data_IF_591466053513
#
_entry.id   IF_591466053513
#
_cell.length_a   1.000
_cell.length_b   1.000
_cell.length_c   1.000
_cell.angle_alpha   90.00
_cell.angle_beta   90.00
_cell.angle_gamma   90.00
#
_symmetry.space_group_name_H-M   'P 1'
#
loop_
_entity.id
_entity.type
_entity.pdbx_description
1 polymer ?
#
# COMPACT_ATOMS: atom_id res chain seq x y z
N UNK A 1 -29.96 20.53 0.58
CA UNK A 1 -30.68 19.79 -0.22
C UNK A 1 -32.01 19.89 -0.73
N UNK A 2 -32.17 20.46 -2.33
CA UNK A 2 -33.13 20.43 -3.12
C UNK A 2 -33.79 19.37 -4.08
N UNK A 3 -35.04 18.99 -4.01
CA UNK A 3 -35.44 17.42 -4.58
C UNK A 3 -35.23 18.09 -6.44
N UNK A 4 -34.94 17.14 -6.96
CA UNK A 4 -34.67 17.88 -8.69
C UNK A 4 -35.44 16.70 -9.41
N UNK A 5 -36.62 17.03 -10.18
CA UNK A 5 -37.46 16.41 -11.31
C UNK A 5 -36.38 16.02 -12.48
N UNK A 6 -35.30 16.85 -12.78
CA UNK A 6 -34.29 16.96 -13.79
C UNK A 6 -32.68 17.13 -13.30
N UNK A 7 -32.33 15.85 -13.88
CA UNK A 7 -30.76 15.57 -13.35
C UNK A 7 -29.99 17.26 -13.71
N UNK A 8 -29.45 17.46 -12.48
CA UNK A 8 -28.01 18.81 -12.82
C UNK A 8 -26.93 18.27 -12.15
N UNK A 9 -26.17 19.11 -13.37
CA UNK A 9 -24.57 18.59 -13.06
C UNK A 9 -24.06 19.93 -12.39
N UNK A 10 -23.73 20.04 -11.52
CA UNK A 10 -22.48 20.91 -10.55
C UNK A 10 -20.56 20.07 -11.16
N UNK A 11 -20.28 20.93 -11.58
CA UNK A 11 -18.39 20.89 -11.86
C UNK A 11 -17.70 22.12 -12.21
N UNK A 12 -16.43 21.87 -11.10
CA UNK A 12 -15.56 22.53 -11.31
C UNK A 12 -14.88 22.71 -12.78
N UNK A 13 -14.67 23.70 -13.02
CA UNK A 13 -13.62 23.92 -14.43
C UNK A 13 -12.69 23.69 -14.43
N UNK A 14 -11.64 23.89 -13.30
CA UNK A 14 -10.15 23.79 -13.26
C UNK A 14 -10.48 22.71 -12.57
N UNK A 15 -9.59 22.42 -12.83
CA UNK A 15 -8.01 21.13 -12.53
C UNK A 15 -7.09 22.12 -12.05
N UNK A 16 -6.09 20.94 -10.96
CA UNK A 16 -4.68 21.62 -10.57
C UNK A 16 -4.21 22.07 -11.63
N UNK A 17 -3.86 21.75 -12.35
CA UNK A 17 -3.23 22.44 -13.70
C UNK A 17 -3.49 22.96 -14.94
N UNK A 18 -4.27 23.52 -14.77
CA UNK A 18 -5.20 24.47 -15.75
C UNK A 18 -4.92 25.19 -16.17
N UNK A 19 -4.75 25.92 -15.19
CA UNK A 19 -3.61 27.60 -15.05
C UNK A 19 -2.46 27.40 -15.84
N UNK A 20 -1.93 26.33 -15.98
CA UNK A 20 -0.66 25.88 -16.66
C UNK A 20 -0.58 25.55 -17.94
N UNK A 21 -1.20 24.44 -18.02
CA UNK A 21 -1.39 23.39 -19.32
C UNK A 21 -2.81 24.72 -20.24
N UNK A 22 -3.50 25.39 -19.50
CA UNK A 22 -4.58 26.08 -20.12
C UNK A 22 -5.63 24.89 -21.02
N UNK A 23 -5.58 23.56 -20.36
CA UNK A 23 -6.35 22.73 -20.31
C UNK A 23 -7.19 22.67 -19.43
N UNK A 24 -9.06 22.76 -19.30
CA UNK A 24 -10.34 22.83 -18.65
C UNK A 24 -10.91 21.84 -18.43
N UNK A 25 -11.27 21.28 -17.18
CA UNK A 25 -12.44 20.10 -17.21
C UNK A 25 -13.17 20.00 -18.19
N UNK A 26 -13.75 21.64 -17.97
CA UNK A 26 -15.08 21.59 -19.40
C UNK A 26 -14.50 21.65 -20.61
N UNK A 27 -13.03 21.35 -21.09
CA UNK A 27 -12.68 21.05 -22.06
C UNK A 27 -12.55 19.70 -22.56
N UNK A 28 -12.63 18.85 -21.28
CA UNK A 28 -12.78 16.94 -21.27
C UNK A 28 -14.25 16.55 -21.28
N UNK A 29 -15.07 16.91 -20.80
CA UNK A 29 -16.52 17.06 -20.30
C UNK A 29 -17.20 18.02 -21.36
N UNK A 30 -17.34 17.20 -22.39
CA UNK A 30 -18.03 17.50 -23.65
C UNK A 30 -19.85 16.62 -23.46
N UNK A 31 -20.66 17.30 -24.49
CA UNK A 31 -22.31 16.83 -24.13
C UNK A 31 -22.32 15.27 -24.45
N UNK A 32 -21.46 14.66 -24.92
CA UNK A 32 -21.70 12.99 -25.58
C UNK A 32 -21.39 12.44 -24.34
N UNK A 33 -20.07 12.48 -23.45
CA UNK A 33 -19.66 12.03 -21.98
C UNK A 33 -20.80 12.41 -21.12
N UNK A 34 -21.50 13.85 -20.41
CA UNK A 34 -22.32 14.17 -19.70
C UNK A 34 -23.65 13.28 -19.86
N UNK A 35 -24.24 13.50 -21.47
CA UNK A 35 -25.47 12.87 -21.77
C UNK A 35 -25.27 11.04 -21.36
N UNK A 36 -24.26 10.41 -21.60
CA UNK A 36 -24.04 9.43 -21.56
C UNK A 36 -23.88 9.18 -20.05
N UNK A 37 -23.05 9.55 -19.07
CA UNK A 37 -23.09 9.79 -17.74
C UNK A 37 -24.46 9.57 -17.23
N UNK A 38 -25.41 11.01 -17.74
CA UNK A 38 -26.79 11.02 -17.24
C UNK A 38 -27.78 9.96 -17.29
N UNK A 39 -27.77 9.51 -18.73
CA UNK A 39 -27.76 8.26 -19.13
C UNK A 39 -27.99 7.09 -18.00
N UNK A 40 -26.78 6.53 -18.14
CA UNK A 40 -26.46 5.93 -17.30
C UNK A 40 -26.40 5.56 -15.52
N UNK A 41 -26.97 6.60 -15.46
CA UNK A 41 -27.66 6.87 -13.80
C UNK A 41 -29.08 7.08 -13.69
N UNK A 42 -29.00 7.70 -14.65
CA UNK A 42 -31.08 8.01 -14.54
C UNK A 42 -31.46 7.47 -15.42
N UNK A 43 -31.45 7.12 -16.84
CA UNK A 43 -32.41 6.97 -17.78
C UNK A 43 -32.65 8.13 -18.35
N UNK A 44 -32.09 9.16 -18.47
CA UNK A 44 -32.44 10.29 -19.10
C UNK A 44 -31.33 11.40 -19.65
N UNK A 45 -31.67 11.36 -21.13
CA UNK A 45 -30.74 12.13 -22.12
C UNK A 45 -30.71 13.72 -21.52
N UNK A 46 -31.90 14.50 -21.35
CA UNK A 46 -32.27 15.68 -20.32
C UNK A 46 -31.55 16.05 -19.38
N UNK A 47 -30.96 16.93 -19.15
CA UNK A 47 -29.96 17.48 -17.92
C UNK A 47 -29.66 18.90 -17.87
N UNK A 48 -29.55 19.50 -16.70
CA UNK A 48 -28.82 20.95 -16.71
C UNK A 48 -27.81 21.04 -16.27
N UNK A 49 -26.85 21.70 -16.79
CA UNK A 49 -25.07 21.68 -16.58
C UNK A 49 -25.02 23.12 -15.71
N UNK A 50 -24.21 23.05 -14.73
CA UNK A 50 -23.21 24.64 -14.46
C UNK A 50 -22.10 24.01 -14.37
N UNK A 51 -21.00 24.78 -14.75
CA UNK A 51 -19.17 24.87 -14.69
C UNK A 51 -19.32 26.12 -13.88
N UNK A 52 -18.78 25.92 -12.72
CA UNK A 52 -18.40 26.81 -11.71
C UNK A 52 -16.88 27.34 -11.52
N UNK A 53 -17.01 28.24 -10.95
CA UNK A 53 -15.11 28.41 -10.87
C UNK A 53 -14.70 28.48 -9.49
N UNK A 54 -13.40 28.26 -8.80
CA UNK A 54 -12.74 27.80 -7.65
C UNK A 54 -13.42 28.28 -6.64
N UNK A 55 -13.94 29.46 -7.00
CA UNK A 55 -14.88 30.32 -5.44
C UNK A 55 -16.08 29.49 -5.08
N UNK A 56 -16.76 28.81 -5.88
CA UNK A 56 -17.86 28.20 -5.19
C UNK A 56 -17.84 27.61 -4.44
N UNK A 57 -18.49 27.17 -3.61
CA UNK A 57 -18.63 25.92 -2.81
C UNK A 57 -20.49 25.79 -1.89
N UNK A 58 -20.46 24.26 -1.95
CA UNK A 58 -21.68 23.70 -1.64
C UNK A 58 -21.45 22.93 -0.63
N UNK A 59 -22.67 22.35 0.30
CA UNK A 59 -22.62 21.09 0.54
C UNK A 59 -21.88 19.85 0.02
N UNK A 60 -21.39 19.98 -1.26
CA UNK A 60 -20.81 19.03 -2.03
C UNK A 60 -19.20 18.77 -2.43
N UNK A 61 -18.99 20.09 -2.54
CA UNK A 61 -17.98 21.25 -3.57
C UNK A 61 -17.42 22.08 -2.30
N UNK A 62 -16.22 22.02 -2.25
CA UNK A 62 -15.41 23.37 -1.66
C UNK A 62 -15.28 24.25 -2.54
N UNK A 63 -14.64 25.69 -1.88
CA UNK A 63 -14.02 26.51 -2.38
C UNK A 63 -12.49 26.60 -2.79
N UNK A 64 -11.88 25.56 -3.79
CA UNK A 64 -10.96 25.09 -4.14
C UNK A 64 -11.42 24.56 -5.89
N UNK A 65 -10.38 24.31 -6.67
CA UNK A 65 -10.23 23.61 -7.89
C UNK A 65 -10.55 22.14 -7.82
N UNK A 66 -11.15 21.46 -8.68
CA UNK A 66 -11.37 20.41 -9.15
C UNK A 66 -11.08 19.15 -8.36
N UNK A 67 -11.15 18.68 -7.35
CA UNK A 67 -10.27 17.78 -6.36
C UNK A 67 -10.77 16.14 -6.58
N UNK A 68 -10.06 15.37 -8.01
CA UNK A 68 -10.95 14.08 -7.43
C UNK A 68 -11.36 13.77 -8.62
N UNK A 69 -11.15 14.81 -9.93
CA UNK A 69 -11.98 14.93 -11.05
C UNK A 69 -13.12 14.21 -11.21
N UNK A 70 -13.90 15.02 -9.76
CA UNK A 70 -14.92 14.95 -9.89
C UNK A 70 -15.91 15.97 -10.43
N UNK A 71 -17.69 15.14 -11.02
CA UNK A 71 -18.86 15.84 -11.48
C UNK A 71 -20.01 15.55 -10.09
N UNK A 72 -20.34 16.39 -10.23
CA UNK A 72 -21.90 15.93 -8.95
C UNK A 72 -23.19 16.38 -9.78
N UNK A 73 -23.71 15.36 -9.83
CA UNK A 73 -24.93 15.10 -10.36
C UNK A 73 -26.53 14.41 -9.65
N UNK A 74 -26.93 15.70 -9.24
CA UNK A 74 -28.29 15.54 -8.32
C UNK A 74 -29.38 15.28 -9.08
N UNK A 75 -29.99 14.33 -8.61
CA UNK A 75 -31.19 13.56 -9.49
C UNK A 75 -32.48 13.19 -8.29
N UNK A 76 -33.48 13.13 -8.55
CA UNK A 76 -34.33 13.70 -7.37
C UNK A 76 -33.81 13.62 -5.94
N UNK A 77 -33.94 12.91 -5.00
CA UNK A 77 -33.07 12.90 -3.25
C UNK A 77 -31.89 12.30 -3.53
N UNK A 78 -31.06 11.64 -4.66
CA UNK A 78 -29.71 11.06 -4.39
C UNK A 78 -28.83 11.95 -5.05
N UNK A 79 -27.79 11.95 -4.32
CA UNK A 79 -26.56 13.07 -5.22
C UNK A 79 -25.44 11.84 -5.64
N UNK A 80 -25.31 11.89 -6.53
CA UNK A 80 -24.28 11.23 -7.32
C UNK A 80 -22.42 11.60 -7.64
N UNK A 81 -21.70 10.97 -7.01
CA UNK A 81 -20.00 11.67 -6.84
C UNK A 81 -19.54 10.78 -8.18
N UNK A 82 -19.63 11.40 -9.65
CA UNK A 82 -19.00 10.49 -10.45
C UNK A 82 -17.32 11.33 -11.04
N UNK A 83 -16.38 10.09 -10.72
CA UNK A 83 -15.15 10.27 -10.71
C UNK A 83 -14.96 10.36 -12.17
N UNK A 84 -13.80 10.85 -13.13
CA UNK A 84 -13.35 10.30 -14.27
C UNK A 84 -12.02 10.61 -14.18
N UNK A 85 -11.88 8.83 -15.05
CA UNK A 85 -10.29 8.82 -15.51
C UNK A 85 -9.68 10.08 -16.30
N UNK A 86 -8.02 9.49 -16.41
CA UNK A 86 -7.25 10.36 -17.90
C UNK A 86 -7.89 10.04 -18.89
N UNK A 87 -7.78 11.34 -19.46
CA UNK A 87 -8.07 10.95 -21.22
C UNK A 87 -7.08 9.75 -21.97
N UNK A 88 -5.82 9.54 -21.57
CA UNK A 88 -4.90 8.86 -21.60
C UNK A 88 -3.89 7.83 -20.53
N UNK A 89 -4.03 6.88 -21.06
CA UNK A 89 -3.47 6.27 -19.77
C UNK A 89 -1.76 6.60 -19.61
N UNK A 90 -1.04 7.32 -20.34
CA UNK A 90 0.65 7.44 -20.09
C UNK A 90 1.52 7.45 -19.20
N UNK A 91 0.89 7.83 -17.81
CA UNK A 91 1.57 7.38 -16.66
C UNK A 91 0.93 6.49 -16.12
N UNK A 92 1.89 5.26 -15.52
CA UNK A 92 1.62 4.09 -14.66
C UNK A 92 0.55 4.43 -13.46
N UNK A 93 0.70 5.37 -12.65
CA UNK A 93 0.01 5.90 -11.70
C UNK A 93 -1.21 6.96 -12.04
N UNK A 94 -0.76 7.84 -12.35
CA UNK A 94 -1.70 9.24 -12.83
C UNK A 94 -2.84 8.95 -13.34
N UNK A 95 -3.31 7.89 -13.56
CA UNK A 95 -4.96 7.50 -13.98
C UNK A 95 -5.64 7.60 -12.99
N UNK A 96 -5.23 7.04 -11.78
CA UNK A 96 -5.67 6.77 -10.56
C UNK A 96 -5.28 7.62 -9.71
N UNK A 97 -4.93 8.81 -9.76
CA UNK A 97 -4.51 9.21 -8.32
C UNK A 97 -5.45 10.14 -7.79
N UNK A 98 -6.40 10.65 -8.63
CA UNK A 98 -7.54 10.99 -8.09
C UNK A 98 -8.51 10.53 -7.22
N UNK A 99 -8.80 9.34 -7.20
CA UNK A 99 -9.77 8.12 -6.93
C UNK A 99 -9.60 8.30 -5.48
N UNK A 100 -8.44 7.89 -4.71
CA UNK A 100 -9.16 8.25 -3.12
C UNK A 100 -9.11 9.53 -2.75
N UNK A 101 -8.90 10.97 -3.72
CA UNK A 101 -9.15 12.37 -2.82
C UNK A 101 -11.36 12.27 -3.76
N UNK A 102 -11.61 11.59 -4.41
CA UNK A 102 -12.78 11.28 -4.37
C UNK A 102 -13.65 10.51 -3.94
N UNK A 103 -12.80 9.61 -3.59
CA UNK A 103 -13.60 9.06 -2.72
C UNK A 103 -13.72 9.92 -0.82
N UNK A 104 -12.49 10.32 -0.73
CA UNK A 104 -12.88 10.84 0.67
C UNK A 104 -13.89 12.07 0.62
N UNK A 105 -13.85 12.77 -0.65
CA UNK A 105 -15.28 13.61 -0.81
C UNK A 105 -16.24 13.04 -0.67
N UNK A 106 -16.59 11.68 -0.91
CA UNK A 106 -17.31 10.92 -0.78
C UNK A 106 -18.08 10.77 0.39
N UNK A 107 -16.63 10.37 1.00
CA UNK A 107 -16.66 9.86 2.43
C UNK A 107 -17.30 10.36 3.62
N UNK A 108 -16.40 11.42 3.37
CA UNK A 108 -16.57 12.56 4.83
C UNK A 108 -17.71 13.31 4.32
N UNK A 109 -18.99 13.73 3.18
CA UNK A 109 -19.78 14.16 3.58
C UNK A 109 -21.07 13.43 4.41
N UNK A 110 -21.71 14.28 4.63
CA UNK A 110 -22.71 13.71 5.96
C UNK A 110 -24.42 13.03 5.12
N UNK A 111 -24.67 13.38 3.66
CA UNK A 111 -25.50 13.32 2.92
C UNK A 111 -26.13 11.65 2.89
N UNK A 112 -27.19 11.39 3.32
CA UNK A 112 -27.47 9.75 3.27
C UNK A 112 -27.41 9.44 1.61
N UNK A 113 -28.07 9.89 1.07
CA UNK A 113 -28.79 9.36 -0.36
C UNK A 113 -27.01 9.62 -1.41
N UNK A 114 -26.09 9.48 -1.32
CA UNK A 114 -24.83 9.51 -2.15
C UNK A 114 -24.94 8.16 -2.31
N UNK A 115 -24.28 7.74 -4.05
CA UNK A 115 -23.32 7.16 -4.56
C UNK A 115 -22.15 7.43 -5.43
N UNK A 116 -21.34 6.63 -5.43
CA UNK A 116 -20.06 7.01 -6.05
C UNK A 116 -20.03 6.26 -6.84
N UNK A 117 -19.05 6.56 -8.26
CA UNK A 117 -19.46 6.56 -9.79
C UNK A 117 -17.72 6.69 -10.33
N UNK A 118 -17.52 5.67 -11.35
CA UNK A 118 -16.42 5.75 -11.84
C UNK A 118 -16.60 6.01 -13.45
N UNK A 119 -16.33 6.85 -14.32
CA UNK A 119 -16.09 6.65 -15.61
C UNK A 119 -15.00 6.97 -16.41
N UNK A 120 -14.99 5.81 -17.85
CA UNK A 120 -13.67 6.07 -18.31
C UNK A 120 -13.67 6.88 -19.69
N UNK A 121 -13.03 8.11 -19.64
CA UNK A 121 -13.10 8.65 -20.66
C UNK A 121 -11.49 8.35 -21.70
N UNK A 122 -12.33 9.11 -22.80
CA UNK A 122 -12.03 8.58 -24.33
C UNK A 122 -10.63 7.59 -24.54
N UNK A 123 -10.69 6.59 -24.48
CA UNK A 123 -9.66 5.29 -24.58
C UNK A 123 -9.14 5.01 -25.62
N UNK A 124 -8.80 5.87 -26.30
CA UNK A 124 -8.20 5.74 -28.07
C UNK A 124 -7.02 5.51 -27.61
N UNK A 125 -6.09 5.92 -26.19
CA UNK A 125 -4.63 6.04 -26.33
C UNK A 125 -4.37 5.80 -24.62
N UNK A 126 -3.94 4.74 -24.89
CA UNK A 126 -3.24 3.69 -23.57
C UNK A 126 -3.74 2.12 -23.01
N UNK A 127 -3.05 1.71 -22.44
CA UNK A 127 -2.97 0.38 -22.01
C UNK A 127 -4.21 0.79 -20.20
N UNK A 128 -5.33 0.72 -20.57
CA UNK A 128 -5.95 0.68 -19.30
C UNK A 128 -6.28 -0.90 -18.32
N UNK A 129 -5.78 -1.66 -18.81
CA UNK A 129 -5.50 -3.14 -18.32
C UNK A 129 -4.29 -3.50 -18.07
N UNK A 130 -3.81 -2.86 -17.36
CA UNK A 130 -2.03 -3.04 -16.55
C UNK A 130 -2.95 -3.65 -15.31
N UNK A 131 -1.64 -4.84 -15.03
CA UNK A 131 -1.81 -5.37 -13.22
C UNK A 131 -2.29 -4.78 -12.73
N UNK A 132 -0.99 -3.18 -12.39
CA UNK A 132 -1.51 -2.46 -11.52
C UNK A 132 -2.77 -2.03 -11.61
N UNK A 133 -3.43 -1.57 -12.48
CA UNK A 133 -4.64 -0.90 -13.03
C UNK A 133 -5.95 -1.71 -12.42
N UNK A 134 -5.45 -2.96 -12.85
CA UNK A 134 -6.58 -3.83 -12.80
C UNK A 134 -6.82 -3.99 -11.34
N UNK A 135 -5.71 -3.83 -10.29
CA UNK A 135 -5.57 -4.05 -9.10
C UNK A 135 -6.23 -2.75 -8.21
N UNK A 136 -5.97 -1.80 -8.87
CA UNK A 136 -6.71 -0.48 -8.40
C UNK A 136 -8.42 -0.39 -8.65
N UNK A 137 -8.72 -0.70 -10.03
CA UNK A 137 -9.67 -0.88 -10.24
C UNK A 137 -10.67 -1.84 -9.05
N UNK A 138 -10.10 -3.07 -8.79
CA UNK A 138 -10.65 -3.86 -7.83
C UNK A 138 -10.88 -3.30 -6.43
N UNK A 139 -9.92 -2.42 -5.84
CA UNK A 139 -9.69 -1.79 -4.69
C UNK A 139 -11.02 -1.18 -4.81
N UNK A 140 -11.20 -0.23 -6.10
CA UNK A 140 -12.35 1.06 -6.27
C UNK A 140 -13.73 -0.02 -6.14
N UNK A 141 -13.63 -0.94 -6.41
CA UNK A 141 -15.13 -1.98 -6.67
C UNK A 141 -15.20 -2.34 -4.88
N UNK A 142 -14.18 -2.85 -4.12
CA UNK A 142 -14.30 -3.13 -3.19
C UNK A 142 -14.88 -1.97 -1.82
N UNK A 143 -14.38 -0.48 -2.27
CA UNK A 143 -14.94 0.37 -1.89
C UNK A 143 -16.27 1.04 -1.76
N UNK A 144 -17.07 0.57 -3.11
CA UNK A 144 -18.24 1.04 -3.80
C UNK A 144 -18.41 1.88 -4.95
N UNK A 145 -17.21 1.69 -5.70
CA UNK A 145 -17.41 2.11 -7.23
C UNK A 145 -18.14 1.71 -7.93
N UNK A 146 -19.26 2.10 -7.99
CA UNK A 146 -19.87 1.80 -9.87
C UNK A 146 -19.07 2.24 -10.59
N UNK A 147 -19.29 1.26 -11.66
CA UNK A 147 -18.22 1.78 -12.69
C UNK A 147 -19.47 2.04 -13.91
N UNK A 148 -19.28 3.06 -14.56
CA UNK A 148 -20.46 3.06 -15.38
C UNK A 148 -20.59 2.57 -16.92
N UNK A 149 -19.19 2.63 -17.70
CA UNK A 149 -18.90 2.04 -18.71
C UNK A 149 -17.48 1.09 -18.73
N UNK A 150 -17.13 0.60 -17.84
CA UNK A 150 -15.85 -0.25 -17.70
C UNK A 150 -16.29 -1.56 -18.87
N UNK A 151 -17.34 -2.26 -19.12
CA UNK A 151 -17.60 -3.16 -20.16
C UNK A 151 -17.55 -2.78 -21.55
N UNK A 152 -17.60 -1.56 -21.68
CA UNK A 152 -17.24 -0.99 -22.83
C UNK A 152 -15.72 -0.76 -23.15
N UNK A 153 -15.33 -1.03 -22.15
CA UNK A 153 -14.01 -0.34 -22.28
C UNK A 153 -12.70 -1.39 -21.90
N UNK A 154 -12.96 -2.02 -21.00
CA UNK A 154 -11.70 -3.21 -20.82
C UNK A 154 -12.68 -4.23 -21.28
N UNK A 155 -11.18 -5.52 -21.28
CA UNK A 155 -11.31 -6.73 -21.90
C UNK A 155 -12.27 -7.85 -20.56
N UNK A 156 -11.80 -7.17 -19.39
CA UNK A 156 -11.83 -8.08 -18.05
C UNK A 156 -12.83 -7.12 -17.47
N UNK A 157 -13.69 -8.04 -16.38
CA UNK A 157 -14.76 -7.31 -15.61
C UNK A 157 -14.00 -7.38 -14.04
N UNK A 158 -14.20 -6.14 -14.17
CA UNK A 158 -13.60 -5.54 -12.51
C UNK A 158 -14.81 -6.28 -11.46
N UNK A 159 -13.51 -7.29 -10.74
CA UNK A 159 -14.25 -7.71 -9.61
C UNK A 159 -13.78 -7.41 -8.29
N UNK A 160 -14.47 -6.85 -7.30
CA UNK A 160 -14.00 -6.48 -5.96
C UNK A 160 -13.19 -7.67 -5.21
N UNK A 161 -12.44 -7.59 -4.33
CA UNK A 161 -11.79 -8.13 -3.61
C UNK A 161 -12.46 -9.14 -2.32
N UNK A 162 -12.86 -9.96 -1.86
CA UNK A 162 -13.95 -10.95 -1.24
C UNK A 162 -13.08 -10.85 0.48
N UNK A 163 -11.47 -10.62 0.24
CA UNK A 163 -11.00 -10.84 1.61
C UNK A 163 -9.66 -10.45 1.23
N UNK A 164 -9.08 -10.02 2.61
CA UNK A 164 -8.04 -9.37 2.51
C UNK A 164 -6.34 -10.26 2.31
N UNK A 165 -6.53 -11.95 2.55
CA UNK A 165 -6.03 -12.79 1.80
C UNK A 165 -6.05 -12.50 0.22
N UNK A 166 -7.24 -12.01 -0.48
CA UNK A 166 -6.60 -11.90 -1.80
C UNK A 166 -6.20 -10.79 -2.45
N UNK A 167 -6.45 -9.47 -1.23
CA UNK A 167 -5.21 -8.51 -1.87
C UNK A 167 -3.92 -9.02 -1.49
N UNK A 168 -3.55 -9.50 -0.17
CA UNK A 168 -2.01 -9.69 -0.11
C UNK A 168 -1.89 -11.27 -1.26
N UNK A 169 -2.52 -11.84 -2.04
CA UNK A 169 -1.93 -13.03 -2.86
C UNK A 169 -1.85 -12.37 -4.01
N UNK A 170 -2.62 -10.91 -4.37
CA UNK A 170 -2.84 -10.36 -5.81
C UNK A 170 -1.28 -9.43 -5.54
N UNK A 171 -1.46 -8.83 -4.52
CA UNK A 171 -0.12 -7.94 -4.83
C UNK A 171 1.08 -8.45 -4.35
N UNK A 172 1.51 -9.65 -4.06
CA UNK A 172 2.15 -10.68 -4.04
C UNK A 172 2.82 -10.71 -5.80
N UNK A 173 1.81 -11.26 -6.27
CA UNK A 173 1.94 -11.33 -7.58
C UNK A 173 2.43 -10.02 -8.24
N UNK A 174 1.52 -8.79 -8.30
CA UNK A 174 2.66 -7.84 -8.82
C UNK A 174 3.93 -7.20 -8.46
N UNK A 175 3.73 -7.94 -7.78
CA UNK A 175 5.35 -7.03 -6.63
C UNK A 175 6.66 -7.95 -7.38
N UNK A 176 6.12 -9.04 -7.49
CA UNK A 176 7.13 -10.28 -8.11
C UNK A 176 7.95 -9.89 -9.40
N UNK A 177 6.71 -9.39 -10.48
CA UNK A 177 6.83 -8.73 -11.73
C UNK A 177 7.71 -7.33 -11.62
N UNK A 178 7.70 -6.59 -10.92
CA UNK A 178 8.32 -5.14 -10.91
C UNK A 178 9.01 -4.96 -9.12
N UNK A 179 10.10 -5.55 -8.84
CA UNK A 179 11.13 -6.11 -7.43
C UNK A 179 11.20 -4.40 -7.31
N UNK A 180 11.65 -3.36 -8.35
CA UNK A 180 12.03 -2.10 -8.03
C UNK A 180 11.23 -1.03 -7.90
N UNK A 181 10.00 -1.00 -7.27
CA UNK A 181 8.88 -0.10 -7.04
C UNK A 181 7.39 -0.88 -6.44
N UNK A 182 7.61 -1.55 -5.33
CA UNK A 182 6.98 -1.69 -4.48
C UNK A 182 6.41 -0.35 -3.08
N UNK A 183 5.12 -0.16 -3.85
CA UNK A 183 4.35 1.58 -3.16
C UNK A 183 4.40 0.91 -1.76
N UNK A 184 3.61 0.04 -1.12
CA UNK A 184 3.25 -0.44 -0.35
C UNK A 184 3.11 -2.04 0.22
N UNK A 185 3.56 -2.26 1.79
CA UNK A 185 3.61 -3.80 1.97
C UNK A 185 2.30 -4.10 2.82
N UNK A 186 1.52 -5.38 2.43
CA UNK A 186 0.70 -6.09 3.71
C UNK A 186 0.83 -7.71 4.17
N UNK A 187 1.24 -7.67 5.10
CA UNK A 187 1.83 -8.96 5.84
C UNK A 187 0.90 -9.30 7.52
N UNK A 188 0.76 -10.29 7.21
CA UNK A 188 0.08 -10.70 8.61
C UNK A 188 1.25 -11.01 9.88
N UNK A 189 1.53 -10.67 11.15
CA UNK A 189 2.13 -10.48 12.34
C UNK A 189 1.40 -11.77 13.11
N UNK A 190 0.47 -11.91 12.84
CA UNK A 190 -0.31 -13.17 13.64
C UNK A 190 -1.86 -13.48 12.96
N UNK A 191 -2.35 -14.27 13.72
CA UNK A 191 -3.42 -14.68 13.17
C UNK A 191 -4.68 -14.08 12.85
N UNK A 192 -4.86 -12.72 13.93
CA UNK A 192 -5.84 -11.45 13.57
C UNK A 192 -5.16 -10.58 13.83
N UNK A 193 -3.93 -10.39 13.28
CA UNK A 193 -3.11 -9.15 13.21
C UNK A 193 -2.36 -8.97 12.08
N UNK A 194 -2.63 -7.56 11.38
CA UNK A 194 -2.14 -7.42 9.52
C UNK A 194 -1.77 -5.94 10.63
N UNK A 195 -0.43 -5.90 9.47
CA UNK A 195 0.10 -4.88 9.29
C UNK A 195 0.32 -4.55 7.83
N UNK A 196 0.56 -2.97 7.61
CA UNK A 196 0.08 -2.62 6.23
C UNK A 196 1.60 -1.46 6.75
N UNK A 197 2.71 -1.53 5.50
CA UNK A 197 3.43 -0.37 5.56
C UNK A 197 3.33 0.65 4.60
N UNK A 198 2.91 1.69 4.74
CA UNK A 198 2.53 2.38 3.54
C UNK A 198 3.56 3.31 3.36
N UNK A 199 3.69 3.80 2.42
CA UNK A 199 4.81 4.70 1.82
C UNK A 199 3.42 6.22 1.72
N UNK A 200 3.95 7.41 2.20
CA UNK A 200 3.33 8.23 2.73
C UNK A 200 3.73 9.63 1.49
N UNK A 201 4.93 9.39 0.47
CA UNK A 201 5.35 10.53 -0.19
C UNK A 201 4.80 9.68 -1.85
N UNK A 202 4.85 11.03 -2.31
CA UNK A 202 4.57 10.79 -4.12
C UNK A 202 3.22 10.37 -4.26
N UNK A 203 3.33 9.28 -5.55
CA UNK A 203 1.69 8.89 -5.75
C UNK A 203 1.84 7.45 -4.53
N UNK A 204 2.47 7.19 -4.11
CA UNK A 204 2.51 5.85 -3.29
C UNK A 204 1.38 6.42 -1.94
N UNK A 205 1.26 7.11 -1.97
CA UNK A 205 0.22 8.25 -0.66
C UNK A 205 -1.25 7.55 -1.09
N UNK A 206 -1.15 7.70 -2.20
CA UNK A 206 -2.85 7.37 -3.07
C UNK A 206 -3.20 6.46 -2.75
N UNK A 207 -2.55 5.25 -3.04
CA UNK A 207 -2.27 3.74 -2.75
C UNK A 207 -2.65 3.13 -1.31
N UNK A 208 -1.62 3.85 -0.67
CA UNK A 208 -2.03 3.53 1.04
C UNK A 208 -3.47 3.62 1.34
N UNK A 209 -3.64 4.93 0.83
CA UNK A 209 -5.24 5.21 1.30
C UNK A 209 -6.13 4.35 0.91
N UNK A 210 -6.11 3.95 -0.41
CA UNK A 210 -7.22 3.30 -1.40
C UNK A 210 -6.96 1.77 -0.85
N UNK A 211 -5.57 0.76 -0.47
CA UNK A 211 -5.58 -0.06 0.45
C UNK A 211 -6.70 -0.42 1.93
N UNK A 212 -6.07 1.06 2.80
CA UNK A 212 -6.20 1.16 3.55
C UNK A 212 -8.28 1.07 3.98
N UNK A 213 -8.18 1.71 3.00
CA UNK A 213 -10.09 1.61 2.70
C UNK A 213 -10.74 0.56 2.75
N UNK A 214 -9.86 -0.07 1.60
CA UNK A 214 -10.51 -1.80 1.05
C UNK A 214 -10.53 -2.48 1.97
N UNK A 215 -9.04 -2.50 3.09
CA UNK A 215 -8.89 -3.37 4.91
C UNK A 215 -9.65 -2.81 5.62
N UNK A 216 -10.45 -1.91 5.83
CA UNK A 216 -11.55 -1.86 6.80
C UNK A 216 -12.34 -2.19 6.20
N UNK A 217 -13.42 -2.05 5.18
CA UNK A 217 -14.28 -2.61 4.86
C UNK A 217 -14.60 -4.26 4.69
N UNK A 218 -13.14 -4.80 4.18
CA UNK A 218 -13.14 -6.35 4.40
C UNK A 218 -12.36 -6.88 5.89
N UNK A 219 -12.53 -6.08 7.13
CA UNK A 219 -12.28 -6.27 7.96
C UNK A 219 -13.25 -7.01 8.48
N UNK A 220 -12.68 -8.40 9.26
CA UNK A 220 -13.61 -8.90 10.39
C UNK A 220 -13.48 -8.70 12.02
N UNK A 221 -14.26 -8.59 12.72
CA UNK A 221 -14.38 -8.41 13.95
C UNK A 221 -13.65 -8.13 14.92
N UNK A 222 -13.07 -9.63 14.50
CA UNK A 222 -11.70 -10.02 15.53
C UNK A 222 -10.36 -10.09 15.19
N UNK A 223 -10.36 -9.06 13.46
CA UNK A 223 -8.98 -8.69 12.91
C UNK A 223 -8.40 -7.42 13.37
N UNK A 224 -7.10 -6.93 13.64
CA UNK A 224 -6.77 -6.27 14.41
C UNK A 224 -5.72 -5.44 12.82
N UNK A 225 -5.48 -4.71 12.04
CA UNK A 225 -5.40 -3.42 11.61
C UNK A 225 -4.37 -2.62 11.91
N UNK A 226 -2.95 -3.03 11.70
CA UNK A 226 -2.10 -1.35 11.96
C UNK A 226 -1.57 -0.80 10.79
N UNK A 227 -1.60 0.42 10.29
CA UNK A 227 -1.31 1.31 9.38
C UNK A 227 0.67 1.88 9.87
N UNK A 228 1.67 1.36 9.28
CA UNK A 228 2.88 2.04 9.73
C UNK A 228 3.13 2.92 7.99
N UNK A 229 2.63 4.23 8.94
CA UNK A 229 3.25 5.02 7.89
C UNK A 229 5.03 5.02 7.89
N UNK A 230 5.18 4.63 6.53
CA UNK A 230 6.93 4.91 6.30
C UNK A 230 7.35 5.69 5.67
N UNK A 231 7.86 6.99 6.49
CA UNK A 231 8.63 8.27 6.28
C UNK A 231 9.74 8.35 5.20
N UNK A 232 9.62 8.74 4.06
CA UNK A 232 9.96 9.07 2.99
C UNK A 232 10.36 10.39 2.53
N UNK A 233 11.49 11.13 2.27
CA UNK A 233 12.31 12.33 2.15
C UNK A 233 10.96 13.21 2.91
N UNK A 234 10.93 14.50 3.03
CA UNK A 234 9.86 15.30 3.84
C UNK A 234 9.10 15.06 4.24
N UNK A 235 7.63 14.31 3.66
CA UNK A 235 6.13 13.69 4.25
C UNK A 235 6.31 12.72 5.25
N UNK A 236 5.94 13.15 6.63
CA UNK A 236 5.82 12.55 7.35
C UNK A 236 4.73 11.44 7.38
N UNK A 237 3.17 11.96 7.11
CA UNK A 237 2.18 11.61 7.01
C UNK A 237 1.06 11.20 5.98
N UNK A 238 0.57 10.24 5.91
CA UNK A 238 -0.77 10.54 4.89
C UNK A 238 -1.61 11.50 5.06
N UNK A 239 -1.93 12.29 3.65
CA UNK A 239 -2.78 13.23 3.36
C UNK A 239 -4.06 13.20 4.58
N UNK A 240 -3.98 14.66 5.33
CA UNK A 240 -4.94 14.62 6.63
C UNK A 240 -6.17 13.97 6.30
N UNK A 241 -7.32 14.19 5.34
CA UNK A 241 -8.05 14.24 4.84
C UNK A 241 -8.34 12.32 4.79
N UNK A 242 -7.34 11.73 4.02
CA UNK A 242 -7.22 10.24 4.18
C UNK A 242 -7.08 9.52 5.49
N UNK A 243 -6.32 10.57 6.94
CA UNK A 243 -6.10 9.74 7.62
C UNK A 243 -7.52 10.66 8.51
N UNK A 244 -8.18 11.29 8.46
CA UNK A 244 -9.53 11.25 8.95
C UNK A 244 -10.48 9.81 8.43
N UNK A 245 -10.36 10.00 7.07
CA UNK A 245 -11.74 8.81 6.57
C UNK A 245 -11.32 7.19 7.32
N UNK A 246 -9.53 7.17 7.26
CA UNK A 246 -9.34 5.95 8.05
C UNK A 246 -9.23 5.74 9.63
N UNK A 247 -9.36 7.04 9.80
CA UNK A 247 -10.00 6.95 11.88
C UNK A 247 -11.27 6.78 11.96
N UNK A 248 -12.13 7.24 11.29
CA UNK A 248 -13.63 7.27 10.89
C UNK A 248 -14.30 6.27 10.70
N UNK A 249 -13.60 5.24 9.74
CA UNK A 249 -13.63 4.07 9.71
C UNK A 249 -13.10 3.20 10.90
N UNK A 250 -12.77 3.63 11.53
CA UNK A 250 -12.53 2.67 13.20
C UNK A 250 -11.79 1.59 13.19
N UNK A 251 -11.24 1.04 12.41
CA UNK A 251 -10.96 -0.31 12.20
C UNK A 251 -9.21 -0.49 12.28
N UNK A 252 -8.77 0.62 11.47
CA UNK A 252 -7.06 0.96 11.50
C UNK A 252 -6.69 1.65 12.62
N UNK A 253 -5.16 1.10 12.90
CA UNK A 253 -4.77 1.94 14.12
C UNK A 253 -3.69 2.39 13.29
N UNK A 254 -3.47 3.86 13.36
CA UNK A 254 -2.70 4.56 12.57
C UNK A 254 -0.99 4.67 13.15
N UNK A 255 0.28 4.40 13.36
CA UNK A 255 1.69 5.00 13.78
C UNK A 255 2.36 4.86 12.57
N UNK A 256 2.90 6.54 12.95
CA UNK A 256 4.26 7.07 12.32
C UNK A 256 5.45 6.08 12.59
N UNK A 257 6.13 6.35 11.33
CA UNK A 257 7.57 5.38 11.88
C UNK A 257 8.53 6.39 11.80
N UNK A 258 8.32 7.70 12.72
CA UNK A 258 9.53 8.24 12.63
C UNK A 258 11.08 8.10 13.71
N UNK A 259 11.63 8.84 13.40
CA UNK A 259 13.12 8.28 14.31
C UNK A 259 12.78 8.47 15.79
N UNK A 260 12.06 9.28 16.36
CA UNK A 260 12.10 9.19 17.62
C UNK A 260 11.43 7.48 17.90
N UNK A 261 10.31 7.08 17.38
CA UNK A 261 9.58 5.56 17.49
C UNK A 261 10.72 4.74 17.47
N UNK A 262 11.40 4.73 16.37
CA UNK A 262 12.77 3.92 16.60
C UNK A 262 14.13 3.85 17.70
N UNK A 263 13.59 5.18 17.59
CA UNK A 263 14.94 5.09 18.82
C UNK A 263 14.78 4.73 20.04
N UNK A 264 13.19 5.00 20.49
CA UNK A 264 12.79 4.61 21.70
C UNK A 264 12.67 3.25 21.38
N UNK A 265 12.27 2.38 20.45
CA UNK A 265 12.40 0.60 20.27
C UNK A 265 13.43 0.57 20.58
N UNK A 266 14.85 0.80 20.13
CA UNK A 266 16.42 0.31 20.07
C UNK A 266 16.72 0.57 21.25
N UNK A 267 16.34 1.41 22.17
CA UNK A 267 16.86 1.92 23.24
C UNK A 267 16.07 0.97 24.50
N UNK A 268 14.79 0.68 24.55
CA UNK A 268 14.94 -0.30 25.26
C UNK A 268 14.14 -1.73 24.97
N UNK A 269 14.72 -2.28 23.73
CA UNK A 269 14.38 -3.66 23.06
C UNK A 269 15.95 -4.50 22.62
N UNK A 270 15.88 -5.76 23.42
CA UNK A 270 17.65 -5.73 22.53
C UNK A 270 16.98 -6.71 21.49
N UNK A 271 15.80 -7.26 21.33
CA UNK A 271 15.15 -8.09 19.89
C UNK A 271 14.58 -7.12 19.33
N UNK A 272 15.48 -6.06 18.19
CA UNK A 272 14.98 -4.61 17.81
C UNK A 272 13.77 -5.46 16.47
N UNK A 273 12.17 -5.42 16.42
CA UNK A 273 11.61 -5.78 15.16
C UNK A 273 11.01 -4.92 15.06
N UNK A 274 11.72 -3.52 15.15
CA UNK A 274 10.74 -2.05 14.28
C UNK A 274 10.51 -1.82 13.40
N UNK A 275 9.17 -1.11 12.61
CA UNK A 275 9.02 -1.34 11.54
C UNK A 275 9.40 -1.03 10.84
N UNK A 276 10.55 -0.18 11.14
CA UNK A 276 11.30 0.49 9.68
C UNK A 276 11.87 -0.76 9.35
N UNK A 277 12.60 -1.71 10.31
CA UNK A 277 13.31 -2.80 9.90
C UNK A 277 13.09 -4.00 8.93
N UNK A 278 11.59 -4.23 9.50
CA UNK A 278 11.21 -4.97 8.99
C UNK A 278 10.38 -4.56 7.18
N UNK A 279 10.25 -3.12 7.02
CA UNK A 279 10.25 -2.92 6.27
C UNK A 279 11.25 -2.62 4.60
N UNK A 280 12.42 -2.61 5.70
CA UNK A 280 13.56 -2.17 4.89
C UNK A 280 13.92 -4.25 4.40
N UNK A 281 13.48 -5.33 5.36
CA UNK A 281 13.63 -6.28 4.67
C UNK A 281 12.25 -6.66 3.80
N UNK A 282 11.50 -6.01 4.04
CA UNK A 282 10.46 -6.20 3.04
C UNK A 282 10.83 -5.92 1.21
N UNK A 283 11.50 -4.49 1.50
CA UNK A 283 12.10 -3.45 0.26
C UNK A 283 13.12 -4.66 -0.66
N UNK A 284 13.90 -5.17 0.33
CA UNK A 284 15.10 -5.24 0.14
C UNK A 284 14.97 -7.29 -0.57
N UNK A 285 14.25 -7.68 0.11
CA UNK A 285 14.22 -9.66 0.07
C UNK A 285 12.68 -9.61 -0.33
N UNK A 286 11.81 -9.06 -0.31
CA UNK A 286 10.44 -9.24 -0.53
C UNK A 286 9.74 -10.07 0.74
N UNK A 287 8.55 -10.66 -0.07
CA UNK A 287 7.45 -11.23 1.33
C UNK A 287 8.39 -12.30 2.09
N UNK A 288 7.72 -12.05 3.52
CA UNK A 288 7.97 -12.67 4.33
C UNK A 288 7.82 -14.66 4.08
N UNK A 289 9.31 -14.97 3.81
CA UNK A 289 9.12 -16.44 3.49
C UNK A 289 10.93 -16.75 3.89
N UNK A 290 10.83 -17.84 4.97
CA UNK A 290 12.15 -18.48 5.04
C UNK A 290 13.04 -19.02 3.94
N UNK A 291 14.32 -18.30 3.78
CA UNK A 291 15.21 -18.61 3.17
C UNK A 291 15.94 -19.96 3.16
N UNK A 292 16.11 -20.29 4.05
CA UNK A 292 16.31 -21.84 4.66
C UNK A 292 15.59 -23.05 4.38
N UNK A 293 14.35 -23.22 3.76
CA UNK A 293 13.24 -23.64 3.85
C UNK A 293 11.88 -23.47 2.96
N UNK A 294 12.14 -22.36 2.30
CA UNK A 294 11.20 -21.55 1.39
C UNK A 294 9.10 -21.64 2.51
N UNK A 295 9.56 -21.79 4.08
CA UNK A 295 8.36 -21.76 4.94
C UNK A 295 7.64 -20.57 3.96
N UNK A 296 6.51 -19.97 3.39
CA UNK A 296 5.44 -19.15 3.54
C UNK A 296 4.63 -18.82 4.35
N UNK A 297 4.85 -19.13 5.65
CA UNK A 297 3.39 -18.78 6.77
C UNK A 297 3.98 -17.52 7.38
N UNK A 298 3.30 -16.01 6.97
CA UNK A 298 3.69 -14.72 7.29
C UNK A 298 4.21 -15.07 9.09
N UNK A 299 3.28 -15.56 9.96
CA UNK A 299 2.82 -15.60 11.28
C UNK A 299 4.35 -16.47 11.72
N UNK A 300 4.64 -17.10 10.80
CA UNK A 300 5.82 -17.80 11.52
C UNK A 300 7.11 -17.67 11.07
N UNK A 301 7.11 -16.47 10.20
CA UNK A 301 8.30 -15.74 9.80
C UNK A 301 9.08 -14.26 10.69
N UNK A 302 9.92 -14.47 11.13
CA UNK A 302 10.68 -13.12 12.08
C UNK A 302 11.76 -13.00 11.13
N UNK A 303 12.25 -11.86 11.27
CA UNK A 303 13.06 -10.89 10.61
C UNK A 303 14.48 -11.31 11.69
N UNK A 304 15.38 -11.61 11.22
CA UNK A 304 16.31 -12.48 12.15
C UNK A 304 17.76 -11.62 11.68
N UNK A 305 17.92 -10.85 13.04
CA UNK A 305 19.29 -9.72 12.62
C UNK A 305 20.70 -10.66 11.94
N UNK A 306 21.43 -10.73 11.30
CA UNK A 306 22.70 -11.13 11.13
C UNK A 306 23.86 -10.76 12.18
N UNK A 307 24.23 -9.50 12.36
CA UNK A 307 24.53 -8.86 13.48
C UNK A 307 23.42 -8.63 14.44
N UNK A 308 23.80 -8.96 15.45
CA UNK A 308 22.77 -8.78 16.58
C UNK A 308 22.67 -7.55 17.38
N UNK A 309 21.22 -7.57 17.45
CA UNK A 309 21.39 -5.19 18.23
C UNK A 309 21.70 -5.51 19.51
N UNK A 310 22.09 -6.70 20.37
CA UNK A 310 22.54 -6.74 21.15
C UNK A 310 24.31 -6.38 21.22
N UNK A 311 24.96 -7.01 20.19
CA UNK A 311 26.00 -6.91 19.62
C UNK A 311 26.34 -5.50 19.07
N UNK A 312 24.94 -4.90 18.34
CA UNK A 312 25.59 -3.64 18.13
C UNK A 312 25.95 -2.51 18.83
N UNK A 313 24.60 -2.70 19.90
CA UNK A 313 24.72 -1.60 21.31
C UNK A 313 25.92 -1.95 21.58
N UNK A 314 26.76 -2.91 22.33
CA UNK A 314 28.02 -2.65 23.09
C UNK A 314 29.29 -2.42 22.61
N UNK A 315 28.84 -2.34 20.93
CA UNK A 315 30.29 -1.88 20.43
C UNK A 315 30.61 -0.42 20.65
N UNK A 316 32.03 -0.57 21.45
CA UNK A 316 32.58 0.65 21.83
C UNK A 316 32.66 2.12 20.73
N UNK A 317 32.98 1.42 19.72
CA UNK A 317 33.47 2.60 18.56
C UNK A 317 33.07 3.06 17.92
N UNK A 318 31.41 2.95 18.44
CA UNK A 318 30.21 3.44 17.71
C UNK A 318 29.32 4.49 17.97
N UNK A 319 29.07 5.85 17.25
CA UNK A 319 28.25 6.52 17.78
C UNK A 319 26.86 6.00 17.62
N UNK A 320 25.74 6.50 18.84
CA UNK A 320 24.06 6.07 18.72
C UNK A 320 23.32 5.82 17.30
N UNK A 321 23.29 6.69 16.73
CA UNK A 321 22.86 6.84 14.90
C UNK A 321 23.52 5.64 13.86
N UNK A 322 24.91 5.46 14.21
CA UNK A 322 25.45 4.78 13.35
C UNK A 322 24.90 3.01 14.02
N UNK A 323 24.89 2.74 15.11
CA UNK A 323 24.39 1.70 15.87
C UNK A 323 22.71 1.62 15.49
N UNK A 324 21.88 2.44 15.52
CA UNK A 324 20.55 2.37 15.40
C UNK A 324 20.34 2.54 13.78
N UNK A 325 21.29 2.52 12.48
CA UNK A 325 21.02 2.49 11.38
C UNK A 325 21.84 1.19 11.25
N UNK A 326 22.67 0.37 11.80
CA UNK A 326 22.86 -0.76 11.57
C UNK A 326 21.59 -2.06 12.17
N UNK A 327 21.09 -1.62 12.63
CA UNK A 327 19.77 -2.23 13.54
C UNK A 327 18.45 -2.70 13.08
N UNK A 328 18.84 -0.79 11.90
CA UNK A 328 17.01 -1.12 10.82
C UNK A 328 17.29 -1.44 9.31
N UNK A 329 19.21 -1.68 9.50
CA UNK A 329 19.43 -1.87 7.61
C UNK A 329 18.75 -3.15 7.59
N UNK A 330 18.22 -3.36 6.28
CA UNK A 330 17.42 -4.28 5.52
C UNK A 330 18.52 -5.57 5.08
N UNK A 331 19.68 -4.99 4.97
CA UNK A 331 20.92 -5.89 4.92
C UNK A 331 21.84 -6.54 5.62
N UNK A 332 21.01 -5.89 7.48
CA UNK A 332 21.67 -6.60 8.42
C UNK A 332 20.23 -7.59 8.69
N UNK A 333 19.82 -8.59 7.65
CA UNK A 333 18.87 -9.75 8.43
C UNK A 333 18.34 -10.57 7.44
N UNK A 334 17.34 -11.50 7.60
CA UNK A 334 17.06 -12.44 6.96
C UNK A 334 15.74 -12.77 7.58
N UNK A 335 14.61 -12.89 6.16
CA UNK A 335 13.36 -13.86 6.79
C UNK A 335 13.94 -15.61 6.90
N UNK A 336 13.66 -15.68 8.36
CA UNK A 336 13.98 -17.16 9.15
C UNK A 336 12.24 -17.85 9.88
N UNK A 337 12.08 -18.98 9.50
CA UNK A 337 10.77 -19.21 10.13
C UNK A 337 11.39 -19.98 11.69
N UNK A 338 10.47 -19.84 12.66
CA UNK A 338 10.79 -19.72 13.86
C UNK A 338 11.97 -20.71 14.48
N UNK A 339 11.84 -21.89 13.80
CA UNK A 339 12.68 -23.14 13.65
C UNK A 339 14.37 -22.93 13.63
N UNK A 340 14.42 -22.28 11.84
CA UNK A 340 15.72 -21.43 11.70
C UNK A 340 16.20 -20.34 12.40
N UNK A 341 15.20 -19.44 12.86
CA UNK A 341 15.59 -18.14 13.49
C UNK A 341 16.42 -18.79 14.83
N UNK A 342 15.79 -20.10 15.74
CA UNK A 342 16.01 -20.04 16.99
C UNK A 342 17.63 -20.97 16.86
N UNK A 343 18.03 -21.90 15.57
CA UNK A 343 19.29 -22.58 15.49
C UNK A 343 19.99 -21.45 15.05
N UNK A 344 19.91 -20.20 14.48
CA UNK A 344 20.65 -19.61 13.84
C UNK A 344 21.04 -18.55 15.20
N UNK A 345 20.13 -18.10 16.19
CA UNK A 345 20.60 -17.56 17.23
C UNK A 345 21.44 -18.11 18.19
N UNK A 346 21.19 -19.06 18.51
CA UNK A 346 21.81 -20.25 19.06
C UNK A 346 23.02 -21.02 18.49
N UNK A 347 23.63 -20.58 17.48
CA UNK A 347 24.93 -20.81 16.57
C UNK A 347 25.26 -22.41 16.12
N UNK A 348 23.60 -23.05 16.29
CA UNK A 348 23.36 -24.36 15.84
C UNK A 348 23.80 -24.40 14.65
N UNK A 349 22.57 -23.34 13.53
CA UNK A 349 23.41 -23.00 12.78
C UNK A 349 23.82 -22.05 12.26
N UNK A 350 24.82 -22.23 11.28
CA UNK A 350 25.98 -21.08 11.06
C UNK A 350 25.76 -20.40 9.62
N UNK A 351 26.52 -19.78 8.96
CA UNK A 351 26.25 -18.95 7.25
C UNK A 351 27.89 -18.57 7.59
N UNK A 352 28.76 -18.96 5.95
CA UNK A 352 29.64 -18.91 5.55
C UNK A 352 29.42 -17.50 4.82
N UNK A 353 30.69 -16.83 4.66
CA UNK A 353 30.88 -15.37 4.06
C UNK A 353 30.26 -15.86 2.03
N UNK A 354 30.62 -17.18 1.67
CA UNK A 354 30.14 -17.64 0.60
C UNK A 354 28.87 -18.20 0.42
N UNK A 355 27.65 -17.92 1.39
CA UNK A 355 25.96 -18.09 1.58
C UNK A 355 26.08 -19.17 1.71
N UNK A 356 27.08 -20.58 2.45
CA UNK A 356 27.21 -22.15 2.45
C UNK A 356 26.30 -22.19 3.61
N UNK A 357 25.69 -22.97 4.20
CA UNK A 357 25.18 -23.02 5.34
C UNK A 357 25.90 -24.50 5.95
N UNK A 358 26.31 -24.13 7.62
CA UNK A 358 26.57 -25.18 8.15
C UNK A 358 26.19 -25.26 9.67
N UNK A 359 26.39 -26.82 10.46
CA UNK A 359 26.30 -26.76 11.76
C UNK A 359 27.62 -26.74 12.41
N UNK A 360 27.34 -26.65 14.00
CA UNK A 360 28.29 -26.67 15.33
C UNK A 360 28.57 -28.12 14.82
N UNK A 361 29.81 -28.36 15.24
CA UNK A 361 30.83 -29.72 15.06
C UNK A 361 30.12 -30.36 16.22
N UNK A 362 29.68 -29.95 17.51
CA UNK A 362 29.60 -30.57 18.58
C UNK A 362 27.86 -31.46 18.98
N UNK A 363 27.20 -30.80 17.50
CA UNK A 363 25.76 -31.60 17.50
C UNK A 363 25.63 -33.43 17.28
N UNK A 364 24.74 -33.74 18.70
CA UNK A 364 24.94 -35.07 18.15
C UNK A 364 24.27 -35.45 16.44
N UNK A 365 24.32 -36.85 15.80
CA UNK A 365 24.25 -37.17 14.29
C UNK A 365 22.63 -36.91 14.34
N UNK A 366 22.31 -37.27 15.29
CA UNK A 366 20.87 -37.46 14.90
C UNK A 366 19.80 -36.25 14.96
N UNK A 367 20.51 -35.25 15.35
CA UNK A 367 20.00 -34.08 15.61
C UNK A 367 20.37 -33.39 14.45
N UNK A 368 21.51 -33.22 14.02
CA UNK A 368 21.89 -32.93 12.52
C UNK A 368 21.18 -33.58 11.23
N UNK A 369 20.81 -34.90 11.19
CA UNK A 369 20.13 -35.30 10.34
C UNK A 369 18.75 -34.21 10.15
N UNK A 370 18.24 -34.14 11.36
CA UNK A 370 16.85 -33.49 11.71
C UNK A 370 16.99 -32.32 10.93
N UNK A 371 17.78 -31.24 11.63
CA UNK A 371 17.92 -29.98 11.36
C UNK A 371 18.24 -30.14 9.47
N UNK A 372 19.45 -30.82 9.08
CA UNK A 372 19.40 -30.76 7.60
C UNK A 372 18.30 -31.16 7.14
N UNK A 373 17.60 -32.23 7.39
CA UNK A 373 16.07 -32.68 6.82
C UNK A 373 14.82 -31.33 6.69
N UNK A 374 15.02 -30.09 8.33
CA UNK A 374 14.42 -29.18 8.27
C UNK A 374 14.99 -27.68 7.49
N UNK A 375 16.23 -28.56 6.65
CA UNK A 375 17.41 -27.07 6.08
C UNK A 375 17.27 -27.33 4.52
N UNK A 376 16.23 -27.56 3.72
CA UNK A 376 16.34 -27.75 2.55
C UNK A 376 17.17 -26.82 1.24
N UNK A 377 17.21 -25.67 1.71
CA UNK A 377 18.91 -24.77 0.92
C UNK A 377 19.65 -24.66 2.15
N UNK A 378 20.70 -24.97 1.33
CA UNK A 378 22.36 -25.88 2.01
C UNK A 378 22.84 -24.41 1.64
N UNK A 379 22.39 -23.36 0.66
CA UNK A 379 23.34 -21.91 0.39
C UNK A 379 22.50 -21.28 0.00
N UNK A 380 22.61 -19.82 0.73
CA UNK A 380 21.89 -18.60 0.27
C UNK A 380 22.03 -18.34 -1.48
N UNK A 381 20.37 -17.46 -1.33
CA UNK A 381 20.41 -17.05 -3.07
C UNK A 381 21.19 -15.96 -3.00
N UNK A 382 22.10 -15.42 -4.37
CA UNK A 382 22.87 -14.35 -5.10
C UNK A 382 22.61 -13.16 -4.46
N UNK A 383 21.27 -13.02 -4.99
CA UNK A 383 20.57 -11.54 -4.47
C UNK A 383 20.41 -11.13 -2.65
N UNK A 384 20.92 -12.39 -1.97
CA UNK A 384 21.09 -11.38 -0.36
C UNK A 384 22.11 -11.34 -0.26
N UNK A 385 23.00 -11.85 -0.94
CA UNK A 385 24.49 -12.10 -0.47
C UNK A 385 25.48 -10.98 -0.67
N UNK A 386 24.84 -9.37 -0.75
CA UNK A 386 25.35 -8.53 -0.63
C UNK A 386 26.86 -7.98 0.04
N UNK A 387 27.25 -6.77 -0.63
CA UNK A 387 28.58 -6.67 0.22
C UNK A 387 28.50 -6.66 1.37
N UNK A 388 27.44 -5.60 1.91
CA UNK A 388 26.77 -5.40 3.20
C UNK A 388 26.55 -6.42 4.07
N UNK A 389 25.77 -7.43 3.52
CA UNK A 389 25.18 -8.37 4.28
C UNK A 389 26.48 -9.60 4.46
N UNK A 390 27.18 -9.22 3.70
CA UNK A 390 28.62 -10.55 4.11
C UNK A 390 29.37 -9.55 5.48
N UNK A 391 29.66 -8.47 5.14
CA UNK A 391 30.00 -7.34 6.18
C UNK A 391 29.24 -7.96 7.80
N UNK A 392 28.16 -8.22 7.76
CA UNK A 392 27.19 -8.42 8.82
C UNK A 392 27.76 -9.53 9.33
N UNK A 393 27.98 -10.63 8.45
CA UNK A 393 28.14 -12.04 8.74
C UNK A 393 29.42 -12.28 9.01
N UNK A 394 30.45 -11.53 9.18
CA UNK A 394 31.92 -10.96 9.27
C UNK A 394 31.65 -10.78 10.96
N UNK A 395 30.91 -10.04 11.41
CA UNK A 395 30.95 -9.33 12.59
C UNK A 395 29.86 -9.94 13.13
N UNK A 396 29.14 -11.18 13.09
CA UNK A 396 28.78 -12.32 13.62
C UNK A 396 29.67 -13.30 14.24
N UNK A 397 30.55 -13.76 13.02
CA UNK A 397 31.14 -14.69 13.20
C UNK A 397 32.78 -14.40 14.32
N UNK A 398 32.77 -13.14 13.96
CA UNK A 398 33.85 -12.83 15.27
C UNK A 398 33.40 -12.93 16.15
N UNK A 399 32.16 -12.84 16.89
CA UNK A 399 31.53 -12.97 18.15
C UNK A 399 30.95 -14.47 18.69
N UNK A 400 31.06 -15.61 17.43
CA UNK A 400 31.08 -16.98 18.01
C UNK A 400 32.54 -17.38 18.03
#
# INVERSE_FOLDING_TARGET
MTYRNIPHFTIKKNLQKSKNTGIYFSDILNDDVLSDVCYKITGKHDYTLNFVENDYKDEFLSDTYNKGRLAILQYESTIHYISFSENRANGRNSSVQSVPTAFNIFFCNSYPNKKLHYYFLDTQLGNFETDYLIFMYRLMATIGFNFLNADNVLTHKIKAFSSIEDIIFNRKNNSERNKGNNSTYITKSGANSIDIYGKVYGANKYESSMLCYALSLLCHEHQKITLYEIIEKDLKRLPEISRKVIEEMGVIKIIPTDITLEKQIFKYNDSLRSPRYIYNLLDRIGPKQCVLCECGIPELIQGAHIWSVSSIKKEANMIYEEKLNHAINGHNGLWLCENHHKLFDENILMIKENGTIYYQEKIPIEHREFIAKITTIGCLPEFIMSEQFVEYLWQRNKAV
#
